data_IF_556454379294
#
_entry.id   IF_556454379294
#
_cell.length_a   1.000
_cell.length_b   1.000
_cell.length_c   1.000
_cell.angle_alpha   90.00
_cell.angle_beta   90.00
_cell.angle_gamma   90.00
#
_symmetry.space_group_name_H-M   'P 1'
#
loop_
_entity.id
_entity.type
_entity.pdbx_description
1 polymer ?
#
# COMPACT_ATOMS: atom_id res chain seq x y z
N UNK A 1 -32.56 21.63 -33.72
CA UNK A 1 -31.36 21.56 -32.92
C UNK A 1 -30.03 21.41 -33.62
N UNK A 2 -29.13 22.36 -33.33
CA UNK A 2 -27.80 22.27 -33.95
C UNK A 2 -27.04 22.05 -32.60
N UNK A 3 -26.73 20.32 -32.44
CA UNK A 3 -26.27 20.51 -31.55
C UNK A 3 -24.63 19.89 -31.91
N UNK A 4 -23.49 20.20 -30.55
CA UNK A 4 -22.07 19.65 -30.79
C UNK A 4 -21.70 18.82 -30.20
N UNK A 5 -21.34 17.49 -30.27
CA UNK A 5 -21.03 16.35 -30.09
C UNK A 5 -19.59 16.11 -29.58
N UNK A 6 -19.30 16.27 -27.70
CA UNK A 6 -18.41 16.46 -27.47
C UNK A 6 -17.47 15.28 -26.66
N UNK A 7 -18.56 14.27 -26.64
CA UNK A 7 -17.95 12.67 -26.21
C UNK A 7 -18.08 12.35 -26.95
N UNK A 8 -16.98 11.41 -28.06
CA UNK A 8 -17.13 10.51 -29.10
C UNK A 8 -15.91 9.61 -29.50
N UNK A 9 -16.39 8.22 -29.39
CA UNK A 9 -15.32 7.16 -29.84
C UNK A 9 -14.99 6.73 -31.37
N UNK A 10 -13.90 6.71 -32.00
CA UNK A 10 -13.79 5.91 -33.04
C UNK A 10 -13.54 4.57 -33.22
N UNK A 11 -13.30 3.87 -34.15
CA UNK A 11 -12.79 2.73 -34.20
C UNK A 11 -11.46 2.63 -33.67
N UNK A 12 -10.68 3.68 -33.31
CA UNK A 12 -9.51 3.93 -32.81
C UNK A 12 -9.39 3.82 -31.27
N UNK A 13 -10.89 4.03 -30.31
CA UNK A 13 -11.17 2.96 -29.39
C UNK A 13 -11.66 1.45 -29.14
N UNK A 14 -10.39 0.78 -29.17
CA UNK A 14 -10.68 -0.71 -28.87
C UNK A 14 -11.34 -0.76 -28.30
N UNK A 15 -12.15 -2.24 -29.08
CA UNK A 15 -13.48 -2.60 -28.05
C UNK A 15 -14.83 -2.17 -27.61
N UNK A 16 -14.47 -0.16 -28.23
CA UNK A 16 -15.85 0.40 -27.76
C UNK A 16 -16.48 1.16 -28.80
N UNK A 17 -15.62 1.74 -29.72
CA UNK A 17 -15.80 2.30 -30.89
C UNK A 17 -15.63 1.54 -32.28
N UNK A 18 -16.79 1.81 -33.39
CA UNK A 18 -16.55 0.78 -34.21
C UNK A 18 -16.64 1.63 -35.58
N UNK A 19 -17.05 2.77 -35.51
CA UNK A 19 -17.36 3.63 -36.64
C UNK A 19 -15.76 4.76 -37.16
N UNK A 20 -15.13 4.71 -37.94
CA UNK A 20 -14.03 5.35 -38.57
C UNK A 20 -14.28 7.29 -38.07
N UNK A 21 -13.38 7.85 -37.55
CA UNK A 21 -13.25 8.92 -37.49
C UNK A 21 -14.14 9.87 -38.93
N UNK A 22 -13.79 9.54 -39.96
CA UNK A 22 -13.75 10.23 -40.87
C UNK A 22 -15.17 9.84 -41.46
N UNK A 23 -15.52 8.77 -40.96
CA UNK A 23 -17.69 8.92 -41.39
C UNK A 23 -18.12 9.67 -40.62
N UNK A 24 -17.80 9.48 -38.79
CA UNK A 24 -18.53 10.30 -37.95
C UNK A 24 -18.37 11.81 -38.35
N UNK A 25 -17.22 12.52 -38.56
CA UNK A 25 -17.45 14.00 -39.22
C UNK A 25 -18.14 13.71 -40.33
N UNK A 26 -18.10 13.30 -41.59
CA UNK A 26 -19.20 13.75 -42.62
C UNK A 26 -20.21 13.29 -42.28
N UNK A 27 -20.50 12.53 -40.72
CA UNK A 27 -22.49 12.44 -40.71
C UNK A 27 -22.93 13.64 -39.93
N UNK A 28 -21.50 14.31 -39.19
CA UNK A 28 -21.86 15.02 -38.11
C UNK A 28 -22.28 16.69 -39.02
N UNK A 29 -21.56 16.62 -40.37
CA UNK A 29 -21.80 17.62 -41.28
C UNK A 29 -22.82 17.77 -41.65
N UNK A 30 -23.29 16.45 -42.55
CA UNK A 30 -24.86 16.09 -43.05
C UNK A 30 -25.97 16.69 -42.31
N UNK A 31 -26.08 16.35 -41.00
CA UNK A 31 -26.51 17.00 -39.77
C UNK A 31 -26.76 18.12 -39.45
N UNK A 32 -25.69 18.91 -40.12
CA UNK A 32 -25.57 20.12 -39.53
C UNK A 32 -25.19 20.41 -38.55
N UNK A 33 -24.25 19.71 -38.14
CA UNK A 33 -23.57 20.44 -36.67
C UNK A 33 -22.56 21.28 -36.94
N UNK A 34 -22.20 22.02 -35.85
CA UNK A 34 -21.11 22.93 -36.21
C UNK A 34 -19.73 22.38 -36.21
N UNK A 35 -19.60 21.64 -35.18
CA UNK A 35 -18.58 20.81 -34.74
C UNK A 35 -18.31 19.55 -34.39
N UNK A 36 -17.67 18.61 -34.10
CA UNK A 36 -17.53 17.50 -33.56
C UNK A 36 -16.42 17.44 -32.71
N UNK A 37 -16.32 16.71 -31.95
CA UNK A 37 -14.96 16.29 -30.28
C UNK A 37 -14.48 14.83 -31.22
N UNK A 38 -13.13 14.38 -30.74
CA UNK A 38 -12.58 13.53 -31.00
C UNK A 38 -12.01 12.96 -29.82
N UNK A 39 -12.60 12.06 -29.19
CA UNK A 39 -12.30 11.61 -27.78
C UNK A 39 -12.11 10.34 -27.35
N UNK A 40 -11.32 9.82 -28.11
CA UNK A 40 -10.75 8.52 -28.00
C UNK A 40 -10.03 7.68 -26.29
N UNK A 41 -10.13 6.48 -26.31
CA UNK A 41 -9.80 6.31 -25.25
C UNK A 41 -7.97 5.86 -25.03
N UNK A 42 -7.76 7.10 -24.36
CA UNK A 42 -6.35 7.03 -24.00
C UNK A 42 -5.49 7.33 -25.36
N UNK A 43 -5.97 7.12 -26.50
CA UNK A 43 -5.07 7.49 -27.80
C UNK A 43 -5.58 8.58 -28.88
N UNK A 44 -4.60 9.45 -29.67
CA UNK A 44 -5.18 10.09 -30.49
C UNK A 44 -4.60 9.71 -32.05
N UNK A 45 -5.01 8.30 -32.36
CA UNK A 45 -4.96 8.16 -33.27
C UNK A 45 -5.40 8.31 -34.91
N UNK A 46 -7.05 8.82 -34.34
CA UNK A 46 -7.74 8.85 -35.34
C UNK A 46 -7.67 10.65 -35.95
N UNK A 47 -6.74 11.22 -35.16
CA UNK A 47 -6.98 12.90 -35.43
C UNK A 47 -6.70 13.17 -37.10
N UNK A 48 -5.91 12.78 -37.39
CA UNK A 48 -5.05 13.04 -39.06
C UNK A 48 -6.28 12.58 -39.52
N UNK A 49 -7.09 11.61 -39.57
CA UNK A 49 -8.25 11.14 -40.64
C UNK A 49 -9.63 11.86 -40.34
N UNK A 50 -9.45 12.36 -38.87
CA UNK A 50 -10.49 13.46 -38.31
C UNK A 50 -10.14 14.91 -39.12
N UNK A 51 -8.83 15.41 -39.25
CA UNK A 51 -8.54 16.74 -39.87
C UNK A 51 -8.64 16.51 -41.55
N UNK A 52 -8.19 15.78 -42.02
CA UNK A 52 -8.80 15.29 -43.29
C UNK A 52 -10.34 15.25 -44.10
N UNK A 53 -10.76 14.85 -42.93
CA UNK A 53 -12.49 14.57 -43.16
C UNK A 53 -13.26 16.22 -42.85
N UNK A 54 -12.46 17.15 -41.99
CA UNK A 54 -12.94 18.13 -41.30
C UNK A 54 -13.24 19.15 -42.51
N UNK A 55 -11.52 18.94 -43.41
CA UNK A 55 -11.21 19.99 -44.27
C UNK A 55 -12.49 19.66 -45.62
N UNK A 56 -12.72 18.47 -45.75
CA UNK A 56 -13.33 17.91 -47.22
C UNK A 56 -15.18 18.43 -46.44
N UNK A 57 -15.59 18.35 -45.43
CA UNK A 57 -16.85 18.87 -45.20
C UNK A 57 -17.19 19.50 -44.72
N UNK A 58 -16.12 20.84 -44.53
CA UNK A 58 -16.51 21.96 -43.84
C UNK A 58 -16.73 22.14 -42.60
N UNK A 59 -16.44 21.56 -41.57
CA UNK A 59 -17.14 21.04 -40.28
C UNK A 59 -15.85 21.01 -39.46
N UNK A 60 -15.99 22.17 -38.19
CA UNK A 60 -14.79 21.73 -37.33
C UNK A 60 -14.47 20.77 -36.48
N UNK A 61 -13.57 20.26 -36.32
CA UNK A 61 -12.92 19.37 -35.63
C UNK A 61 -12.19 19.79 -34.28
N UNK A 62 -12.82 19.50 -32.61
CA UNK A 62 -12.30 19.44 -31.38
C UNK A 62 -11.61 18.50 -31.05
N UNK A 63 -10.11 18.22 -31.30
CA UNK A 63 -9.38 17.39 -30.68
C UNK A 63 -9.60 16.80 -29.28
N UNK A 64 -9.64 16.10 -28.72
CA UNK A 64 -9.24 15.39 -27.04
C UNK A 64 -8.78 14.13 -27.00
N UNK A 65 -8.49 13.91 -25.86
CA UNK A 65 -8.62 12.41 -25.68
C UNK A 65 -9.57 11.77 -24.00
N UNK A 66 -10.44 10.81 -23.85
CA UNK A 66 -10.41 10.90 -22.53
C UNK A 66 -9.33 10.00 -21.86
N UNK A 67 -8.98 11.14 -21.45
CA UNK A 67 -7.93 10.38 -20.00
C UNK A 67 -8.30 9.50 -18.78
N UNK A 68 -7.59 8.51 -18.44
CA UNK A 68 -8.13 7.49 -17.20
C UNK A 68 -7.12 8.19 -15.66
N UNK A 69 -7.43 9.02 -15.19
CA UNK A 69 -6.71 9.61 -14.05
C UNK A 69 -6.47 8.02 -13.17
N UNK A 70 -5.47 7.83 -12.86
CA UNK A 70 -5.70 7.10 -11.97
C UNK A 70 -4.50 7.24 -10.70
N UNK A 71 -4.91 7.19 -9.71
CA UNK A 71 -4.22 7.35 -8.43
C UNK A 71 -3.53 5.97 -7.94
N UNK A 72 -2.23 5.95 -8.43
CA UNK A 72 -1.19 5.04 -8.48
C UNK A 72 -0.37 4.98 -7.06
N UNK A 73 -0.88 5.65 -6.16
CA UNK A 73 -0.49 6.50 -4.92
C UNK A 73 -0.46 5.43 -3.67
N UNK A 74 0.51 4.19 -3.26
CA UNK A 74 0.57 3.43 -2.53
C UNK A 74 -0.04 4.01 -0.95
N UNK A 75 -1.23 3.93 -0.78
CA UNK A 75 -2.20 4.18 0.42
C UNK A 75 -1.05 4.45 1.87
N UNK A 76 -0.77 5.29 2.50
CA UNK A 76 -0.13 5.37 3.34
C UNK A 76 -0.66 4.61 5.15
N UNK A 77 -2.45 4.66 5.00
CA UNK A 77 -3.02 3.93 5.85
C UNK A 77 -3.73 3.69 5.25
N UNK A 78 -4.36 1.91 5.73
CA UNK A 78 -5.23 1.14 5.31
C UNK A 78 -6.27 1.03 6.34
N UNK A 79 -7.80 0.61 6.03
CA UNK A 79 -8.86 0.55 6.87
C UNK A 79 -9.23 1.75 8.39
N UNK A 80 -8.53 3.16 7.63
CA UNK A 80 -8.60 4.40 8.38
C UNK A 80 -10.49 4.17 9.36
N UNK A 81 -10.25 4.89 10.51
CA UNK A 81 -11.37 5.09 11.38
C UNK A 81 -11.49 6.72 11.34
N UNK A 82 -10.68 6.88 10.77
CA UNK A 82 -11.07 8.65 11.22
C UNK A 82 -10.52 9.33 12.94
N UNK A 83 -9.25 8.08 12.68
CA UNK A 83 -8.24 8.15 14.03
C UNK A 83 -7.23 9.83 13.91
N UNK A 84 -7.49 9.88 14.80
CA UNK A 84 -6.15 11.55 15.22
C UNK A 84 -4.94 11.15 15.02
N UNK A 85 -4.09 12.09 14.60
CA UNK A 85 -2.99 12.06 14.77
C UNK A 85 -2.00 11.90 15.90
N UNK A 86 -2.75 12.66 17.09
CA UNK A 86 -2.44 12.63 18.31
C UNK A 86 -3.30 11.20 19.54
N UNK A 87 -3.36 9.91 18.76
CA UNK A 87 -3.95 9.08 18.91
C UNK A 87 -3.35 8.14 19.04
N UNK A 88 -3.46 6.88 20.12
CA UNK A 88 -2.68 5.67 20.08
C UNK A 88 -2.03 4.75 19.62
N UNK A 89 -0.85 4.55 19.14
CA UNK A 89 -0.55 4.12 18.19
C UNK A 89 0.82 2.73 18.77
N UNK A 90 0.62 1.50 18.09
CA UNK A 90 1.41 0.45 18.32
C UNK A 90 2.53 -0.03 17.20
N UNK A 91 3.15 0.64 17.40
CA UNK A 91 4.56 0.19 16.48
C UNK A 91 4.82 -1.23 17.00
N UNK A 92 5.03 -2.17 15.43
CA UNK A 92 5.34 -3.11 15.79
C UNK A 92 6.32 -4.17 14.56
N UNK A 93 6.89 -4.98 14.76
CA UNK A 93 7.42 -5.97 14.37
C UNK A 93 7.64 -7.27 14.22
N UNK A 94 7.47 -8.47 13.49
CA UNK A 94 7.46 -10.39 13.37
C UNK A 94 9.10 -10.45 13.46
N UNK A 95 9.58 -11.40 13.67
CA UNK A 95 10.23 -12.25 13.29
C UNK A 95 9.55 -13.56 12.90
N UNK A 96 9.92 -14.13 11.82
CA UNK A 96 9.33 -15.14 11.45
C UNK A 96 10.07 -16.07 10.92
N UNK A 97 9.59 -17.52 10.85
CA UNK A 97 10.38 -18.57 10.08
C UNK A 97 10.77 -18.58 8.44
N UNK A 98 10.43 -17.71 7.59
CA UNK A 98 10.76 -17.91 6.49
C UNK A 98 9.49 -16.03 6.01
N UNK A 99 8.98 -16.21 4.90
CA UNK A 99 8.72 -14.86 4.14
C UNK A 99 7.30 -15.25 3.87
N UNK A 100 6.35 -16.26 4.02
CA UNK A 100 5.22 -16.94 3.97
C UNK A 100 4.22 -17.08 4.86
N UNK A 101 3.39 -15.74 4.62
CA UNK A 101 2.31 -15.89 6.09
C UNK A 101 1.53 -17.15 6.09
N UNK A 102 1.23 -17.79 4.61
CA UNK A 102 0.37 -19.32 4.56
C UNK A 102 1.43 -20.34 5.06
N UNK A 103 2.68 -20.60 4.71
CA UNK A 103 3.61 -21.30 5.20
C UNK A 103 4.67 -21.27 6.67
N UNK A 104 4.88 -20.14 6.35
CA UNK A 104 5.57 -20.21 7.81
C UNK A 104 5.10 -19.46 9.12
N UNK A 105 6.12 -19.60 10.19
CA UNK A 105 5.96 -19.31 11.24
C UNK A 105 5.97 -17.71 11.34
N UNK A 106 5.32 -17.07 12.34
CA UNK A 106 6.04 -16.08 13.84
C UNK A 106 7.11 -16.77 14.78
N UNK A 107 7.88 -16.63 15.50
CA UNK A 107 9.11 -16.91 16.39
C UNK A 107 9.26 -15.48 17.00
N UNK A 108 8.83 -14.46 17.25
CA UNK A 108 9.12 -13.46 18.00
C UNK A 108 7.98 -12.21 17.68
N UNK A 109 7.33 -11.75 18.37
CA UNK A 109 6.68 -10.43 18.75
C UNK A 109 6.63 -9.42 19.02
N UNK A 110 7.52 -8.10 18.61
CA UNK A 110 7.63 -6.82 19.59
C UNK A 110 6.96 -5.74 18.90
N UNK A 111 6.55 -5.31 20.17
CA UNK A 111 5.40 -3.92 19.61
C UNK A 111 5.96 -3.27 20.99
N UNK A 112 5.68 -1.54 20.88
CA UNK A 112 5.74 -0.55 21.68
C UNK A 112 4.24 -0.01 21.53
N UNK A 113 3.55 0.57 22.74
CA UNK A 113 2.47 1.45 22.34
C UNK A 113 2.97 2.75 22.50
N UNK A 114 2.59 3.32 21.84
CA UNK A 114 2.54 5.41 21.87
C UNK A 114 1.60 5.97 22.72
N UNK A 115 1.25 6.84 23.39
CA UNK A 115 0.20 7.22 23.43
C UNK A 115 0.87 9.03 23.66
N UNK A 116 0.48 9.75 23.13
CA UNK A 116 0.97 11.49 23.51
C UNK A 116 2.44 11.48 22.86
N UNK A 117 3.12 10.93 22.09
CA UNK A 117 4.09 10.73 21.58
C UNK A 117 5.33 10.17 23.06
N UNK A 118 4.59 9.17 23.83
CA UNK A 118 5.62 8.86 24.95
C UNK A 118 5.26 7.11 24.41
N UNK A 119 6.17 6.46 24.71
CA UNK A 119 5.87 5.03 25.68
C UNK A 119 5.74 4.72 26.25
N UNK A 120 3.87 4.22 26.27
CA UNK A 120 3.53 4.12 27.63
C UNK A 120 3.22 2.45 28.12
N UNK A 121 3.69 1.67 26.91
CA UNK A 121 3.54 -0.27 27.19
C UNK A 121 4.34 -0.47 25.90
N UNK A 122 4.99 -2.13 26.73
CA UNK A 122 5.42 -2.72 25.76
C UNK A 122 5.35 -4.16 25.41
N UNK A 123 4.86 -4.74 23.94
CA UNK A 123 4.75 -6.22 23.99
C UNK A 123 6.12 -7.03 23.53
N UNK A 124 6.99 -7.97 23.79
CA UNK A 124 7.58 -8.75 23.56
C UNK A 124 7.89 -9.94 24.18
N UNK A 125 7.43 -10.83 23.28
CA UNK A 125 7.26 -12.22 23.40
C UNK A 125 7.88 -13.21 22.28
N UNK A 126 8.87 -14.25 22.51
CA UNK A 126 9.14 -15.44 21.86
C UNK A 126 7.56 -16.22 21.27
N UNK A 127 7.65 -16.66 20.47
CA UNK A 127 6.47 -17.68 20.11
C UNK A 127 7.03 -19.07 19.51
N UNK A 128 6.79 -20.14 19.49
CA UNK A 128 7.27 -21.33 19.58
C UNK A 128 6.40 -21.97 18.17
N UNK A 129 7.37 -22.22 17.22
CA UNK A 129 6.64 -22.02 15.87
C UNK A 129 6.44 -23.25 16.07
N UNK A 130 6.96 -24.77 16.55
CA UNK A 130 6.60 -25.82 16.61
C UNK A 130 7.05 -26.65 15.22
N UNK A 131 7.90 -26.02 15.05
CA UNK A 131 8.94 -26.64 13.58
C UNK A 131 9.82 -26.14 13.93
N UNK A 132 11.18 -26.74 13.19
CA UNK A 132 12.95 -25.76 12.55
C UNK A 132 12.55 -24.57 12.70
N UNK A 133 13.77 -23.99 13.06
CA UNK A 133 13.68 -22.53 12.43
C UNK A 133 14.93 -22.75 11.10
N UNK A 134 14.43 -21.90 10.26
CA UNK A 134 15.91 -22.62 8.81
C UNK A 134 17.28 -21.72 9.25
N UNK A 135 18.27 -22.56 9.03
CA UNK A 135 19.67 -22.15 9.70
C UNK A 135 19.71 -20.55 8.89
N UNK A 136 19.29 -20.22 7.64
CA UNK A 136 19.26 -18.82 7.31
C UNK A 136 18.59 -17.63 8.20
N UNK A 137 17.38 -18.16 8.74
CA UNK A 137 16.92 -17.43 9.48
C UNK A 137 17.47 -17.06 10.77
N UNK A 138 17.94 -18.31 11.78
CA UNK A 138 18.67 -18.33 13.02
C UNK A 138 20.09 -16.93 12.40
N UNK A 139 20.34 -17.24 11.42
CA UNK A 139 21.98 -16.24 10.67
C UNK A 139 21.50 -15.08 10.66
N UNK A 140 20.19 -15.14 10.40
CA UNK A 140 20.00 -13.35 10.01
C UNK A 140 19.47 -12.69 11.55
N UNK A 141 18.72 -13.24 11.86
CA UNK A 141 17.76 -12.95 13.38
C UNK A 141 18.33 -13.19 14.71
N UNK A 142 19.34 -13.76 14.30
CA UNK A 142 19.94 -14.78 16.46
C UNK A 142 19.34 -15.53 16.82
N UNK A 143 17.92 -15.74 16.76
CA UNK A 143 17.08 -16.67 17.33
C UNK A 143 17.20 -18.24 16.45
N UNK A 144 16.83 -19.01 17.51
CA UNK A 144 17.46 -20.24 17.79
C UNK A 144 16.49 -21.03 18.54
N UNK A 145 16.36 -22.21 17.58
CA UNK A 145 14.86 -22.96 18.29
C UNK A 145 15.08 -23.47 20.06
N UNK A 146 16.42 -23.65 20.28
CA UNK A 146 16.51 -23.34 21.65
C UNK A 146 16.02 -22.30 22.51
N UNK A 147 16.23 -21.24 21.90
CA UNK A 147 14.88 -19.53 23.08
C UNK A 147 13.56 -19.87 22.67
N UNK A 148 13.04 -20.79 21.39
CA UNK A 148 11.92 -20.39 21.37
C UNK A 148 11.47 -21.68 21.50
N UNK A 149 11.91 -23.04 22.23
CA UNK A 149 10.72 -24.15 22.45
C UNK A 149 10.09 -24.13 23.57
N UNK A 150 10.58 -23.81 24.36
CA UNK A 150 9.52 -23.43 26.14
C UNK A 150 8.88 -22.13 25.81
N UNK A 151 8.50 -21.63 24.60
CA UNK A 151 7.98 -20.48 24.37
C UNK A 151 6.39 -21.20 24.38
N UNK A 152 5.50 -20.19 24.46
CA UNK A 152 4.21 -20.18 24.44
C UNK A 152 4.06 -20.77 22.52
N UNK A 153 2.57 -21.28 22.13
CA UNK A 153 2.39 -21.01 20.85
C UNK A 153 1.99 -19.61 20.70
N UNK A 154 1.81 -19.48 19.36
CA UNK A 154 0.98 -18.26 18.59
C UNK A 154 -0.48 -18.17 18.87
N UNK A 155 -0.93 -19.36 19.58
CA UNK A 155 -2.40 -19.39 19.56
C UNK A 155 -3.15 -19.14 20.87
N UNK A 156 -1.80 -19.20 21.96
CA UNK A 156 -2.13 -18.29 23.27
C UNK A 156 -1.32 -16.92 23.39
N UNK A 157 -0.15 -16.34 22.31
CA UNK A 157 0.33 -15.42 22.30
C UNK A 157 -0.93 -14.19 21.26
N UNK A 158 -1.08 -14.40 20.40
CA UNK A 158 -1.81 -13.52 19.74
C UNK A 158 -2.99 -13.11 19.94
N UNK A 159 -4.04 -13.56 20.88
CA UNK A 159 -5.47 -13.24 21.57
C UNK A 159 -4.26 -11.84 23.02
N UNK A 160 -3.35 -12.40 23.26
CA UNK A 160 -2.71 -10.94 24.50
C UNK A 160 -2.37 -9.81 23.07
N UNK A 161 -1.60 -10.02 21.90
CA UNK A 161 -1.37 -9.52 21.34
C UNK A 161 -2.40 -8.30 20.53
N UNK A 162 -3.66 -9.29 20.25
CA UNK A 162 -4.70 -8.34 19.87
C UNK A 162 -5.23 -7.10 21.13
N UNK A 163 -5.25 -8.30 22.07
CA UNK A 163 -5.78 -7.07 23.26
C UNK A 163 -4.85 -5.70 23.69
N UNK A 164 -3.25 -5.72 23.35
CA UNK A 164 -2.57 -4.97 23.74
C UNK A 164 -3.03 -4.17 22.48
N UNK A 165 -3.03 -4.48 21.18
CA UNK A 165 -3.24 -3.01 20.03
C UNK A 165 -4.83 -2.40 20.10
N UNK A 166 -5.72 -2.94 21.20
CA UNK A 166 -6.84 -2.34 20.79
C UNK A 166 -6.86 -0.64 21.14
N UNK A 167 -8.19 -0.23 20.62
CA UNK A 167 -8.32 1.20 20.23
C UNK A 167 -6.60 2.04 20.08
N UNK A 168 -5.63 1.40 19.21
CA UNK A 168 -4.42 2.13 18.82
C UNK A 168 -4.55 1.48 16.59
N UNK A 169 -3.95 2.24 16.15
CA UNK A 169 -3.44 2.71 14.72
C UNK A 169 -2.37 1.38 14.68
N UNK A 170 -2.60 0.42 14.14
CA UNK A 170 -0.90 -0.73 14.41
C UNK A 170 0.06 0.18 13.07
N UNK A 171 0.88 0.07 13.21
CA UNK A 171 2.19 1.05 12.80
C UNK A 171 3.80 0.03 12.58
N UNK A 172 3.57 -0.51 11.00
CA UNK A 172 5.09 -1.74 10.75
C UNK A 172 5.78 -0.83 9.60
N UNK A 173 6.86 -1.19 9.62
CA UNK A 173 8.22 -0.75 8.20
C UNK A 173 7.62 -1.95 7.25
N UNK A 174 6.90 -1.64 6.29
CA UNK A 174 6.21 -2.82 5.06
C UNK A 174 5.52 -3.28 5.61
N UNK A 175 3.91 -2.66 6.14
CA UNK A 175 3.36 -3.36 7.15
C UNK A 175 2.57 -4.32 6.31
N UNK A 176 2.27 -4.59 4.99
CA UNK A 176 1.97 -6.11 4.74
C UNK A 176 2.29 -6.85 4.93
N UNK A 177 3.98 -7.02 5.23
CA UNK A 177 4.23 -8.50 5.85
C UNK A 177 3.94 -9.35 6.61
N UNK A 178 3.72 -8.00 7.61
CA UNK A 178 3.84 -8.07 9.32
C UNK A 178 1.92 -8.62 9.58
N UNK A 179 1.11 -7.41 8.89
CA UNK A 179 -0.20 -7.75 9.18
C UNK A 179 -0.74 -9.04 8.51
N UNK A 180 0.21 -9.31 7.04
CA UNK A 180 -0.09 -10.64 6.45
C UNK A 180 -0.30 -11.86 7.38
N UNK A 181 1.18 -11.96 8.12
CA UNK A 181 0.96 -13.29 9.21
C UNK A 181 0.16 -12.93 10.47
N UNK A 182 0.23 -11.88 10.99
CA UNK A 182 -1.25 -11.31 12.02
C UNK A 182 -2.99 -11.77 11.46
N UNK A 183 -2.98 -11.49 10.10
CA UNK A 183 -4.30 -11.61 9.26
C UNK A 183 -4.73 -13.33 9.19
N UNK A 184 -3.83 -14.14 9.32
CA UNK A 184 -3.86 -15.49 8.33
C UNK A 184 -3.82 -16.29 9.36
N UNK A 185 -3.41 -16.01 10.98
CA UNK A 185 -3.35 -16.57 12.06
C UNK A 185 -4.37 -16.17 12.98
N UNK A 186 -4.93 -14.94 12.55
CA UNK A 186 -6.25 -14.41 13.13
C UNK A 186 -7.55 -15.27 12.68
N UNK A 187 -7.09 -15.42 10.97
CA UNK A 187 -8.22 -16.26 10.03
C UNK A 187 -8.36 -17.78 10.50
N UNK A 188 -7.05 -18.50 10.87
CA UNK A 188 -7.21 -19.40 11.13
C UNK A 188 -7.95 -20.01 12.61
N UNK A 189 -7.87 -18.87 13.54
CA UNK A 189 -8.28 -18.93 14.50
C UNK A 189 -9.61 -18.75 15.21
N UNK A 190 -10.38 -18.01 13.92
CA UNK A 190 -11.96 -17.05 14.31
C UNK A 190 -11.84 -15.87 14.71
N UNK A 191 -10.47 -15.53 15.17
CA UNK A 191 -10.28 -13.99 15.85
C UNK A 191 -10.70 -12.87 14.91
N UNK A 192 -11.49 -11.61 14.87
CA UNK A 192 -11.12 -10.59 14.21
C UNK A 192 -9.88 -9.93 14.45
N UNK A 193 -9.92 -8.96 13.49
CA UNK A 193 -8.71 -8.68 12.73
C UNK A 193 -8.99 -7.15 11.85
N UNK A 194 -9.70 -5.81 12.92
CA UNK A 194 -10.03 -4.89 12.24
C UNK A 194 -9.60 -3.67 13.42
N UNK A 195 -8.03 -3.58 12.58
CA UNK A 195 -7.33 -1.94 12.71
C UNK A 195 -7.09 -1.34 11.50
N UNK A 196 -7.11 -0.35 11.66
CA UNK A 196 -6.25 0.90 10.92
C UNK A 196 -4.98 0.69 11.39
N UNK A 197 -4.26 0.47 9.63
CA UNK A 197 -2.74 0.11 10.29
C UNK A 197 -2.22 1.09 9.39
N UNK A 198 -0.59 1.71 9.73
CA UNK A 198 0.03 2.75 9.16
C UNK A 198 1.50 2.20 8.42
N UNK A 199 1.59 2.05 7.50
CA UNK A 199 2.90 1.52 6.62
C UNK A 199 4.18 3.08 6.74
N UNK A 200 5.43 2.54 6.97
CA UNK A 200 5.82 3.70 6.93
C UNK A 200 6.78 3.44 5.95
N UNK A 201 6.30 2.43 4.75
CA UNK A 201 7.54 2.97 3.72
C UNK A 201 7.18 3.93 2.66
N UNK A 202 5.29 3.83 2.49
CA UNK A 202 4.96 4.97 1.58
C UNK A 202 4.76 6.46 2.19
N UNK A 203 5.10 6.20 3.67
CA UNK A 203 4.95 7.21 4.45
C UNK A 203 6.48 8.14 4.30
N UNK A 204 7.35 7.64 4.45
CA UNK A 204 8.69 7.89 4.43
C UNK A 204 9.16 8.19 2.98
N UNK A 205 8.35 7.69 1.61
CA UNK A 205 8.28 8.40 0.19
C UNK A 205 7.83 9.21 0.29
N UNK A 206 6.73 9.72 0.92
CA UNK A 206 5.83 11.04 1.07
C UNK A 206 6.63 12.39 1.24
N UNK A 207 7.29 11.99 2.89
CA UNK A 207 7.80 12.64 3.59
C UNK A 207 9.22 13.09 3.00
N UNK A 208 9.94 12.34 2.39
CA UNK A 208 11.20 12.34 2.12
C UNK A 208 11.52 11.87 0.76
N UNK A 209 10.97 12.44 -0.28
CA UNK A 209 11.13 12.26 -1.99
C UNK A 209 12.47 12.11 -2.24
N UNK A 210 13.32 12.71 -1.70
CA UNK A 210 15.14 12.39 -2.41
C UNK A 210 15.48 11.39 -1.75
N UNK A 211 14.82 10.36 -0.74
CA UNK A 211 15.51 9.19 -0.62
C UNK A 211 15.28 7.96 -1.54
N UNK A 212 15.82 7.87 -2.37
CA UNK A 212 16.31 6.42 -3.54
C UNK A 212 16.18 5.67 -3.14
N UNK A 213 15.94 4.84 -1.55
CA UNK A 213 15.46 3.81 -1.28
C UNK A 213 14.96 4.52 0.18
N UNK A 214 13.57 3.98 0.60
CA UNK A 214 13.12 3.70 2.17
C UNK A 214 13.07 3.08 3.03
N UNK A 215 14.34 1.72 2.91
CA UNK A 215 14.85 0.77 3.73
C UNK A 215 14.83 1.35 5.47
N UNK A 216 14.78 0.46 6.48
CA UNK A 216 14.68 0.90 7.99
C UNK A 216 15.75 1.53 8.12
N UNK A 217 16.80 0.84 7.88
CA UNK A 217 17.95 1.29 8.19
C UNK A 217 18.48 2.47 7.51
N UNK A 218 18.26 2.94 6.51
CA UNK A 218 18.18 4.38 5.35
C UNK A 218 17.38 5.44 5.99
N UNK A 219 16.39 5.31 6.07
CA UNK A 219 15.34 6.21 6.88
C UNK A 219 15.59 6.12 8.16
N UNK A 220 16.06 5.23 9.09
CA UNK A 220 16.63 5.79 10.47
C UNK A 220 18.13 7.08 10.71
N UNK A 221 18.65 6.47 9.86
CA UNK A 221 20.32 7.01 9.46
C UNK A 221 19.53 8.61 8.86
N UNK A 222 18.91 8.72 8.38
CA UNK A 222 18.22 9.91 7.57
C UNK A 222 17.71 10.70 9.01
N UNK A 223 16.80 10.36 9.91
CA UNK A 223 16.38 10.99 11.01
C UNK A 223 17.75 11.21 12.13
N UNK A 224 18.76 10.41 11.88
CA UNK A 224 19.74 10.76 12.99
C UNK A 224 19.49 9.65 14.12
N UNK A 225 18.96 8.77 13.44
CA UNK A 225 18.66 7.36 14.62
C UNK A 225 19.60 6.55 14.53
N UNK A 226 20.46 5.82 15.42
CA UNK A 226 21.22 4.97 15.73
C UNK A 226 20.34 3.48 15.64
N UNK A 227 20.97 2.74 14.92
CA UNK A 227 19.60 1.34 14.91
C UNK A 227 20.40 0.45 15.41
N UNK A 228 20.79 -0.19 16.37
CA UNK A 228 21.79 -1.03 16.58
C UNK A 228 20.53 -2.79 16.41
N UNK A 229 21.02 -3.87 16.07
CA UNK A 229 21.03 -5.18 15.82
C UNK A 229 18.95 -5.39 15.17
N UNK A 230 19.13 -4.09 13.87
CA UNK A 230 17.63 -4.07 13.25
C UNK A 230 17.38 -5.54 13.03
N UNK A 231 17.08 -6.40 13.17
CA UNK A 231 16.76 -7.91 13.01
C UNK A 231 16.24 -8.39 14.15
N UNK A 232 15.48 -7.65 15.16
CA UNK A 232 15.08 -8.54 16.76
C UNK A 232 14.19 -7.18 16.61
N UNK A 233 12.52 -8.43 16.45
CA UNK A 233 11.36 -7.18 16.74
C UNK A 233 11.52 -6.48 18.43
N UNK A 234 11.78 -7.36 19.20
CA UNK A 234 12.02 -6.80 20.47
C UNK A 234 12.93 -6.07 20.90
N UNK A 235 14.08 -5.43 19.67
CA UNK A 235 14.62 -4.48 19.82
C UNK A 235 14.38 -2.88 19.16
N UNK A 236 12.89 -2.91 19.10
CA UNK A 236 12.38 -1.54 18.61
C UNK A 236 12.63 -0.44 19.50
N UNK A 237 12.78 -0.79 21.16
CA UNK A 237 12.64 0.03 21.91
C UNK A 237 13.90 -0.07 22.91
N UNK A 238 15.35 -0.57 22.35
CA UNK A 238 16.22 -0.46 22.44
C UNK A 238 17.19 0.62 21.41
N UNK A 239 16.49 1.41 20.62
CA UNK A 239 17.37 3.02 19.49
C UNK A 239 16.55 3.97 20.50
N UNK A 240 17.69 4.45 21.03
CA UNK A 240 17.48 5.98 21.83
C UNK A 240 16.51 7.07 20.84
N UNK A 241 16.02 6.60 19.65
CA UNK A 241 14.60 7.12 18.90
C UNK A 241 13.21 7.02 20.07
N UNK A 242 13.63 5.74 20.38
CA UNK A 242 11.97 5.84 21.40
C UNK A 242 11.80 6.71 22.64
N UNK A 243 13.01 7.20 23.03
CA UNK A 243 13.21 8.46 24.26
C UNK A 243 13.04 10.00 23.65
N UNK A 244 12.84 9.91 22.45
CA UNK A 244 13.05 11.49 21.49
C UNK A 244 11.96 11.97 20.87
N UNK A 245 11.03 11.30 20.58
CA UNK A 245 9.86 10.77 20.00
C UNK A 245 9.10 11.52 20.82
#
# INVERSE_FOLDING_TARGET
EKRVELHLHTNMSTMDGMVSASRMVERAAKWGHSAIAITDHGVVQAFPDAQSAAKKHGIKVIYGVEGYLVDDGVPIALHEKGESLDGSYVVFDLETTGFSAKNDKIIEIGAVKIEEGKIVDRFSEFVNPQKLIPYKITELTGITDEMVKDSETIESILPRFLEFCKGSVLVAHNAAFDTGFIKNNCNRMNLEFDFTIMDTVPLARFLYPELKKVKLNIVAKHLGISLENHHRACLLYTSDAADEL
#
